data_IF_542948557963
#
_entry.id   IF_542948557963
#
_cell.length_a   1.000
_cell.length_b   1.000
_cell.length_c   1.000
_cell.angle_alpha   90.00
_cell.angle_beta   90.00
_cell.angle_gamma   90.00
#
_symmetry.space_group_name_H-M   'P 1'
#
loop_
_entity.id
_entity.type
_entity.pdbx_description
1 polymer ?
#
# COMPACT_ATOMS: atom_id res chain seq x y z
N UNK A 1 -7.82 23.48 -2.38
CA UNK A 1 -9.38 23.76 -1.36
C UNK A 1 -9.25 24.38 0.50
N UNK A 2 -9.27 25.26 0.69
CA UNK A 2 -9.33 25.47 2.10
C UNK A 2 -10.01 24.45 3.32
N UNK A 3 -8.71 23.66 4.00
CA UNK A 3 -9.15 23.12 4.92
C UNK A 3 -10.17 23.32 5.55
N UNK A 4 -11.02 23.48 5.81
CA UNK A 4 -11.95 23.93 6.79
C UNK A 4 -11.37 23.71 8.41
N UNK A 5 -11.29 24.27 9.51
CA UNK A 5 -10.81 23.85 10.35
C UNK A 5 -12.15 23.36 11.33
N UNK A 6 -12.21 22.49 12.29
CA UNK A 6 -13.24 22.06 13.19
C UNK A 6 -13.94 23.31 13.48
N UNK A 7 -13.13 24.17 13.82
CA UNK A 7 -14.45 25.56 14.82
C UNK A 7 -14.99 25.86 13.41
N UNK A 8 -14.67 26.38 12.26
CA UNK A 8 -15.42 26.77 11.31
C UNK A 8 -16.71 25.85 10.86
N UNK A 9 -16.13 24.60 10.84
CA UNK A 9 -17.21 23.29 10.91
C UNK A 9 -18.20 23.76 11.60
N UNK A 10 -17.53 24.12 13.27
CA UNK A 10 -18.70 23.63 14.12
C UNK A 10 -19.34 25.31 14.50
N UNK A 11 -18.87 26.58 13.82
CA UNK A 11 -19.38 27.82 13.63
C UNK A 11 -20.39 27.50 12.58
N UNK A 12 -20.57 26.53 11.57
CA UNK A 12 -21.23 26.88 10.69
C UNK A 12 -22.79 25.82 11.16
N UNK A 13 -22.03 24.59 11.42
CA UNK A 13 -23.34 23.75 11.69
C UNK A 13 -23.70 23.37 12.70
N UNK A 14 -23.03 23.91 14.13
CA UNK A 14 -23.24 23.79 15.42
C UNK A 14 -22.38 22.62 16.12
N UNK A 15 -22.37 22.73 17.55
CA UNK A 15 -21.62 21.95 18.23
C UNK A 15 -21.36 20.21 17.78
N UNK A 16 -22.27 20.04 17.43
CA UNK A 16 -22.00 18.15 16.55
C UNK A 16 -22.09 18.30 15.87
N UNK A 17 -20.96 18.31 14.35
CA UNK A 17 -21.54 17.13 13.15
C UNK A 17 -21.84 15.60 13.39
N UNK A 18 -23.30 15.88 12.66
CA UNK A 18 -23.15 13.92 12.88
C UNK A 18 -23.39 13.85 11.39
N UNK A 19 -22.96 14.32 10.39
CA UNK A 19 -23.16 13.70 9.16
C UNK A 19 -22.59 15.17 8.41
N UNK A 20 -21.76 15.13 7.27
CA UNK A 20 -21.15 16.07 6.15
C UNK A 20 -21.57 14.95 5.33
N UNK A 21 -22.48 15.55 4.05
CA UNK A 21 -22.38 14.73 2.42
C UNK A 21 -21.63 16.16 1.73
N UNK A 22 -20.57 15.34 0.91
CA UNK A 22 -19.43 15.64 -0.37
C UNK A 22 -19.64 15.22 -1.25
N UNK A 23 -20.50 15.89 -2.58
CA UNK A 23 -20.53 15.97 -3.59
C UNK A 23 -19.16 16.49 -4.11
N UNK A 24 -18.48 15.37 -4.96
CA UNK A 24 -17.09 15.53 -5.88
C UNK A 24 -16.91 14.96 -7.45
N UNK A 25 -15.85 15.80 -8.29
CA UNK A 25 -16.01 15.07 -9.34
C UNK A 25 -14.25 15.25 -9.27
N UNK A 26 -13.62 14.03 -9.97
CA UNK A 26 -11.90 13.86 -10.11
C UNK A 26 -11.61 13.11 -11.60
N UNK A 27 -10.87 14.16 -12.12
CA UNK A 27 -10.05 13.32 -13.35
C UNK A 27 -9.24 12.42 -12.97
N UNK A 28 -9.07 11.14 -12.84
CA UNK A 28 -8.12 10.51 -13.29
C UNK A 28 -6.79 10.52 -14.17
N UNK A 29 -5.97 10.82 -13.77
CA UNK A 29 -4.49 11.49 -14.82
C UNK A 29 -4.51 10.12 -15.52
N UNK A 30 -4.06 10.07 -17.14
CA UNK A 30 -4.11 9.55 -17.77
C UNK A 30 -2.30 9.22 -17.62
N UNK A 31 -1.11 8.19 -18.17
CA UNK A 31 -0.41 7.74 -17.60
C UNK A 31 0.57 7.81 -16.80
N UNK A 32 -0.02 7.35 -15.59
CA UNK A 32 0.79 7.53 -14.46
C UNK A 32 0.91 8.48 -13.89
N UNK A 33 0.11 9.03 -12.74
CA UNK A 33 0.45 10.06 -11.45
C UNK A 33 1.03 9.54 -10.38
N UNK A 34 2.25 9.58 -9.29
CA UNK A 34 2.46 9.37 -8.37
C UNK A 34 1.76 8.89 -7.82
N UNK A 35 0.48 9.13 -7.09
CA UNK A 35 -0.60 9.38 -6.74
C UNK A 35 -1.81 9.23 -7.23
N UNK A 36 -2.22 8.37 -7.99
CA UNK A 36 -3.12 7.71 -8.64
C UNK A 36 -3.34 8.08 -9.72
N UNK A 37 -3.23 7.25 -10.86
CA UNK A 37 -3.44 6.84 -12.47
C UNK A 37 -4.23 6.00 -13.23
N UNK A 38 -3.69 5.87 -14.36
CA UNK A 38 -4.11 5.24 -15.00
C UNK A 38 -3.18 4.61 -15.68
N UNK A 39 -2.65 3.59 -16.23
CA UNK A 39 -1.75 3.23 -17.52
C UNK A 39 -2.64 2.06 -18.35
N UNK A 40 -2.30 2.27 -19.60
CA UNK A 40 -3.37 1.43 -20.07
C UNK A 40 -5.36 1.21 -19.93
N UNK A 41 -5.39 -0.05 -19.05
CA UNK A 41 -6.76 -0.09 -18.65
C UNK A 41 -6.72 -0.52 -17.66
N UNK A 42 -4.92 0.05 -16.21
CA UNK A 42 -5.16 -0.52 -15.28
C UNK A 42 -4.91 0.97 -14.69
N UNK A 43 -6.27 0.83 -13.65
CA UNK A 43 -6.17 1.63 -13.04
C UNK A 43 -5.96 1.74 -11.04
N UNK A 44 -5.10 2.63 -10.42
CA UNK A 44 -4.56 2.56 -9.48
C UNK A 44 -5.21 3.35 -9.31
N UNK A 45 -5.76 3.58 -7.59
CA UNK A 45 -6.52 4.79 -7.38
C UNK A 45 -6.55 4.82 -5.84
N UNK A 46 -5.85 6.44 -5.68
CA UNK A 46 -5.42 6.46 -3.91
C UNK A 46 -6.08 7.90 -3.82
N UNK A 47 -5.71 8.11 -2.52
CA UNK A 47 -5.78 9.97 -2.19
C UNK A 47 -6.87 10.16 -3.24
N UNK A 48 -8.41 9.71 -3.57
CA UNK A 48 -9.48 10.18 -4.20
C UNK A 48 -10.64 10.50 -3.72
N UNK A 49 -10.97 11.00 -2.27
CA UNK A 49 -11.84 11.62 -1.48
C UNK A 49 -11.58 12.60 -0.49
N UNK A 50 -12.17 13.51 -0.05
CA UNK A 50 -11.93 14.56 0.89
C UNK A 50 -11.54 13.66 2.16
N UNK A 51 -10.32 13.89 2.91
CA UNK A 51 -10.42 13.60 4.30
C UNK A 51 -10.21 14.58 5.03
N UNK A 52 -10.80 14.44 6.22
CA UNK A 52 -10.06 15.45 7.39
C UNK A 52 -9.06 15.08 8.00
N UNK A 53 -8.27 16.80 8.19
CA UNK A 53 -7.01 16.78 8.33
C UNK A 53 -6.91 16.21 10.53
N UNK A 54 -5.76 15.66 10.46
CA UNK A 54 -5.74 15.24 11.91
C UNK A 54 -5.36 15.92 12.52
N UNK A 55 -5.90 16.12 13.75
CA UNK A 55 -5.42 16.76 15.18
C UNK A 55 -5.04 16.23 16.37
N UNK A 56 -3.75 16.29 16.49
CA UNK A 56 -2.95 15.93 17.23
C UNK A 56 -2.60 16.86 18.72
N UNK A 57 -2.57 16.63 19.62
CA UNK A 57 -1.88 17.73 20.64
C UNK A 57 -0.51 18.01 21.19
N UNK A 58 0.19 17.91 19.81
CA UNK A 58 1.68 18.38 19.59
C UNK A 58 1.69 19.53 18.66
N UNK A 59 1.20 19.30 17.55
CA UNK A 59 1.15 19.94 16.61
C UNK A 59 -0.84 21.09 16.01
N UNK A 60 -1.27 20.71 16.96
CA UNK A 60 -2.64 20.97 16.59
C UNK A 60 -3.29 20.21 15.00
N UNK A 61 -3.90 21.06 14.38
CA UNK A 61 -4.48 20.53 12.71
C UNK A 61 -3.06 20.38 12.19
N UNK A 62 -3.27 19.74 11.51
CA UNK A 62 -2.31 18.68 10.45
C UNK A 62 -2.49 19.54 9.28
N UNK A 63 -1.89 20.72 8.48
CA UNK A 63 -2.68 21.08 7.18
C UNK A 63 -1.41 21.85 6.08
N UNK A 64 -0.18 20.90 6.56
CA UNK A 64 0.91 20.99 5.99
C UNK A 64 0.81 20.53 4.76
N UNK A 65 0.90 21.52 3.34
CA UNK A 65 0.84 21.28 2.12
C UNK A 65 1.93 20.03 1.39
N UNK A 66 1.47 19.38 0.89
CA UNK A 66 1.71 18.50 0.45
C UNK A 66 2.89 18.61 -0.89
N UNK A 67 4.15 19.05 -0.94
CA UNK A 67 5.00 19.31 -1.75
C UNK A 67 5.55 18.40 -3.16
N UNK A 68 5.33 17.27 -3.12
CA UNK A 68 6.10 16.14 -3.92
C UNK A 68 6.50 15.56 -2.90
N UNK A 69 6.78 15.50 -1.84
CA UNK A 69 8.23 14.16 -1.02
C UNK A 69 7.64 13.91 -0.03
N UNK A 70 7.52 13.04 0.72
CA UNK A 70 7.22 12.27 2.16
C UNK A 70 5.55 11.07 1.39
N UNK A 71 5.01 10.68 2.78
CA UNK A 71 3.54 10.74 2.47
C UNK A 71 2.61 11.59 3.03
N UNK A 72 1.51 11.43 3.71
CA UNK A 72 0.30 12.48 3.87
C UNK A 72 -0.27 11.30 5.41
N UNK A 73 0.06 12.47 6.22
CA UNK A 73 -0.61 12.44 7.83
C UNK A 73 -2.14 12.08 7.68
N UNK A 74 -2.39 11.13 8.37
CA UNK A 74 -3.50 10.46 8.37
C UNK A 74 -4.11 9.90 9.59
N UNK A 75 -5.66 9.99 10.12
CA UNK A 75 -6.16 9.18 10.79
C UNK A 75 -6.88 8.43 10.74
N UNK A 76 -6.87 7.37 11.56
CA UNK A 76 -8.05 6.06 11.21
C UNK A 76 -9.24 6.23 11.70
N UNK A 77 -10.08 5.28 10.53
CA UNK A 77 -11.77 5.61 10.21
C UNK A 77 -11.97 4.17 9.89
N UNK A 78 -13.33 4.45 9.65
CA UNK A 78 -13.83 2.72 9.00
C UNK A 78 -14.35 3.45 7.75
N UNK A 79 -14.76 2.44 6.48
CA UNK A 79 -14.97 2.90 5.24
C UNK A 79 -16.18 1.69 5.24
N UNK A 80 -17.00 2.03 4.56
CA UNK A 80 -17.81 1.86 3.46
C UNK A 80 -18.35 2.12 2.00
N UNK A 81 -17.60 1.26 0.79
CA UNK A 81 -17.24 2.06 -0.35
C UNK A 81 -17.78 1.05 -1.13
N UNK A 82 -18.57 2.09 -2.10
CA UNK A 82 -19.20 1.09 -3.45
C UNK A 82 -18.37 1.59 -4.46
N UNK A 83 -18.05 0.81 -5.73
CA UNK A 83 -17.16 0.98 -6.90
C UNK A 83 -17.89 0.35 -7.77
N UNK A 84 -18.85 1.06 -8.88
CA UNK A 84 -19.28 0.37 -10.12
C UNK A 84 -19.06 0.85 -10.76
N UNK A 85 -18.28 -0.19 -11.81
CA UNK A 85 -17.45 -0.29 -13.19
C UNK A 85 -18.30 -1.25 -13.59
N UNK A 86 -17.67 -1.36 -15.37
CA UNK A 86 -17.86 -2.62 -16.38
C UNK A 86 -17.98 -3.79 -15.69
N UNK A 87 -19.10 -4.64 -16.08
CA UNK A 87 -18.58 -6.12 -16.10
C UNK A 87 -17.63 -6.67 -16.58
N UNK A 88 -16.64 -8.03 -16.17
CA UNK A 88 -15.42 -8.00 -16.73
C UNK A 88 -14.09 -7.35 -15.98
N UNK A 89 -14.73 -6.23 -15.27
CA UNK A 89 -13.12 -5.50 -14.81
C UNK A 89 -13.20 -6.66 -13.04
N UNK A 90 -12.01 -6.84 -13.04
CA UNK A 90 -11.67 -7.27 -11.82
C UNK A 90 -11.77 -6.05 -11.12
N UNK A 91 -11.96 -5.68 -9.45
CA UNK A 91 -11.70 -4.83 -8.55
C UNK A 91 -11.13 -4.92 -7.45
N UNK A 92 -10.14 -5.11 -6.72
CA UNK A 92 -10.07 -4.76 -5.31
C UNK A 92 -9.14 -3.91 -4.77
N UNK A 93 -9.45 -3.40 -3.32
CA UNK A 93 -9.37 -2.76 -2.30
C UNK A 93 -9.29 -2.49 -1.23
N UNK A 94 -8.84 -1.82 -0.30
CA UNK A 94 -8.52 -1.65 0.98
C UNK A 94 -9.74 -2.43 1.69
N UNK A 95 -9.57 -3.32 2.61
CA UNK A 95 -10.72 -4.26 3.21
C UNK A 95 -11.29 -5.29 2.64
N UNK A 96 -12.33 -5.75 2.91
CA UNK A 96 -12.77 -6.76 2.45
C UNK A 96 -14.19 -6.64 1.22
N UNK A 97 -14.12 -7.45 0.32
CA UNK A 97 -15.28 -7.57 -0.61
C UNK A 97 -16.66 -8.31 0.51
N UNK A 98 -17.67 -7.47 0.34
CA UNK A 98 -18.85 -7.64 0.68
C UNK A 98 -19.73 -8.34 0.09
N UNK A 99 -19.92 -8.36 -1.15
CA UNK A 99 -20.86 -8.81 -1.90
C UNK A 99 -20.31 -10.01 -3.24
N UNK A 100 -19.19 -10.86 -3.17
CA UNK A 100 -18.78 -11.84 -3.83
C UNK A 100 -19.68 -12.43 -4.61
N UNK A 101 -20.71 -12.95 -4.01
CA UNK A 101 -21.65 -13.63 -5.15
C UNK A 101 -22.58 -12.34 -6.06
N UNK A 102 -22.32 -11.34 -6.03
CA UNK A 102 -23.08 -10.31 -6.88
C UNK A 102 -21.83 -9.80 -8.08
N UNK A 103 -20.68 -9.77 -7.66
CA UNK A 103 -19.14 -9.54 -8.50
C UNK A 103 -18.91 -10.71 -9.13
N UNK A 104 -18.21 -11.91 -8.41
CA UNK A 104 -17.61 -12.85 -9.04
C UNK A 104 -18.51 -13.61 -9.34
N UNK A 105 -18.08 -14.39 -10.13
CA UNK A 105 -18.55 -15.97 -10.93
C UNK A 105 -18.54 -16.80 -9.97
N UNK A 106 -19.34 -17.98 -10.14
CA UNK A 106 -19.28 -19.06 -9.33
C UNK A 106 -17.85 -20.31 -9.39
N UNK A 107 -17.41 -19.68 -10.37
CA UNK A 107 -16.34 -20.40 -10.34
C UNK A 107 -14.98 -19.89 -9.72
N UNK A 108 -15.15 -18.53 -10.08
CA UNK A 108 -13.83 -17.07 -9.14
C UNK A 108 -14.17 -17.77 -7.56
N UNK A 109 -15.73 -17.51 -7.34
CA UNK A 109 -16.13 -18.02 -5.99
C UNK A 109 -15.13 -18.81 -5.11
N UNK A 110 -15.76 -20.31 -5.76
CA UNK A 110 -14.72 -21.18 -5.58
C UNK A 110 -13.36 -21.35 -5.61
N UNK A 111 -12.80 -21.06 -6.56
CA UNK A 111 -11.35 -20.74 -6.43
C UNK A 111 -10.79 -19.87 -4.98
N UNK A 112 -11.53 -18.80 -4.96
CA UNK A 112 -10.89 -17.86 -4.10
C UNK A 112 -11.68 -18.19 -2.38
N UNK A 113 -12.07 -19.26 -2.36
CA UNK A 113 -13.02 -20.00 -1.26
C UNK A 113 -11.92 -21.05 -0.76
N UNK A 114 -11.31 -21.77 -2.15
CA UNK A 114 -10.06 -22.65 -1.73
C UNK A 114 -8.86 -22.11 -1.22
N UNK A 115 -8.34 -20.78 -1.75
CA UNK A 115 -7.26 -19.87 -1.41
C UNK A 115 -7.19 -19.16 -0.14
N UNK A 116 -8.34 -19.62 0.71
CA UNK A 116 -8.59 -19.05 1.99
C UNK A 116 -7.60 -20.58 2.90
N UNK A 117 -7.68 -21.52 2.66
CA UNK A 117 -6.79 -22.48 3.66
C UNK A 117 -5.53 -22.84 2.75
N UNK A 118 -5.42 -22.32 1.77
CA UNK A 118 -4.11 -22.64 0.89
C UNK A 118 -2.61 -21.90 1.44
N UNK A 119 -1.65 -22.79 2.04
CA UNK A 119 -0.46 -22.49 2.09
C UNK A 119 0.39 -21.97 0.60
N UNK A 120 -0.61 -22.67 -0.46
CA UNK A 120 0.43 -22.73 -1.69
C UNK A 120 -0.66 -21.27 -2.68
N UNK A 121 -0.15 -21.42 -3.91
CA UNK A 121 -0.39 -20.00 -4.71
C UNK A 121 -1.82 -20.85 -5.49
N UNK A 122 -3.21 -20.45 -5.24
CA UNK A 122 -4.30 -20.88 -6.19
C UNK A 122 -4.42 -19.80 -7.31
N UNK A 123 -4.52 -20.21 -8.78
CA UNK A 123 -4.95 -19.47 -9.72
C UNK A 123 -6.60 -19.11 -9.44
N UNK A 124 -6.91 -18.03 -9.12
CA UNK A 124 -8.31 -17.39 -8.80
C UNK A 124 -8.87 -17.23 -10.22
N UNK A 125 -8.14 -16.09 -10.98
CA UNK A 125 -8.36 -15.79 -12.70
C UNK A 125 -7.31 -15.96 -13.08
N UNK A 126 -7.18 -16.75 -14.46
CA UNK A 126 -6.31 -16.74 -15.06
C UNK A 126 -6.70 -16.39 -16.35
N UNK A 127 -5.47 -16.25 -17.48
CA UNK A 127 -5.50 -15.73 -18.66
C UNK A 127 -7.02 -16.00 -19.95
N UNK A 128 -7.40 -16.98 -19.76
CA UNK A 128 -8.29 -17.44 -20.19
C UNK A 128 -9.92 -17.30 -19.87
N UNK A 129 -9.94 -17.24 -18.45
CA UNK A 129 -10.68 -16.40 -17.85
C UNK A 129 -11.67 -15.16 -17.06
N UNK A 130 -10.94 -14.29 -17.95
CA UNK A 130 -10.74 -13.03 -18.45
C UNK A 130 -11.75 -12.34 -19.14
N UNK A 131 -11.63 -13.57 -20.10
CA UNK A 131 -13.85 -12.67 -20.81
C UNK A 131 -14.50 -12.56 -19.66
N UNK A 132 -16.06 -11.87 -19.99
CA UNK A 132 -16.61 -11.27 -19.54
C UNK A 132 -17.74 -12.47 -19.43
N UNK A 133 -18.60 -12.21 -17.99
CA UNK A 133 -18.99 -13.62 -17.93
C UNK A 133 -17.88 -14.80 -17.26
N UNK A 134 -16.94 -14.97 -17.13
CA UNK A 134 -15.96 -16.09 -16.95
C UNK A 134 -15.71 -15.95 -15.22
N UNK A 135 -15.07 -14.66 -15.26
CA UNK A 135 -14.38 -13.97 -13.97
C UNK A 135 -15.38 -13.45 -12.95
N UNK A 136 -16.28 -12.25 -13.55
CA UNK A 136 -17.08 -11.95 -13.10
C UNK A 136 -18.29 -12.59 -13.32
N UNK A 137 -19.81 -11.62 -12.81
CA UNK A 137 -20.77 -11.82 -13.03
C UNK A 137 -21.25 -11.05 -14.57
N UNK A 138 -22.57 -11.01 -14.84
CA UNK A 138 -22.86 -9.95 -16.13
C UNK A 138 -23.53 -8.71 -15.54
N UNK A 139 -23.40 -8.69 -14.21
CA UNK A 139 -24.02 -7.81 -13.55
C UNK A 139 -25.45 -7.08 -14.00
N UNK A 140 -25.31 -5.73 -13.52
CA UNK A 140 -27.01 -5.03 -14.06
C UNK A 140 -26.78 -3.72 -14.73
N UNK A 141 -27.18 -3.70 -16.32
CA UNK A 141 -27.44 -3.07 -17.45
C UNK A 141 -25.34 -2.93 -17.63
N UNK A 142 -24.63 -4.28 -18.06
CA UNK A 142 -23.39 -4.26 -18.13
C UNK A 142 -22.39 -3.49 -16.85
N UNK A 143 -22.72 -3.38 -16.17
CA UNK A 143 -21.66 -2.93 -15.00
C UNK A 143 -22.22 -3.74 -13.43
N UNK A 144 -21.21 -3.65 -12.49
CA UNK A 144 -21.24 -4.63 -11.28
C UNK A 144 -20.74 -2.97 -10.28
N UNK A 145 -21.36 -3.47 -9.14
CA UNK A 145 -21.31 -2.39 -8.06
C UNK A 145 -20.75 -3.70 -7.21
N UNK A 146 -19.58 -3.15 -6.79
CA UNK A 146 -18.22 -3.92 -6.04
C UNK A 146 -18.65 -3.41 -4.66
N UNK A 147 -18.57 -4.00 -3.35
CA UNK A 147 -19.09 -4.03 -2.21
C UNK A 147 -17.65 -3.77 -0.79
N UNK A 148 -16.76 -2.85 -0.39
CA UNK A 148 -15.78 -2.98 0.64
C UNK A 148 -16.20 -2.63 1.55
N UNK A 149 -15.70 -2.77 2.59
CA UNK A 149 -15.79 -2.53 4.01
C UNK A 149 -14.33 -2.79 4.56
N UNK A 150 -13.85 -1.76 5.42
CA UNK A 150 -12.55 -2.13 6.13
C UNK A 150 -12.53 -0.82 7.38
N UNK A 151 -11.94 -1.36 8.69
CA UNK A 151 -12.52 -0.66 9.57
C UNK A 151 -10.77 -0.39 10.68
N UNK A 152 -10.61 0.52 11.27
CA UNK A 152 -9.36 1.21 11.77
C UNK A 152 -8.85 1.02 11.11
N UNK A 153 -8.78 1.73 9.95
CA UNK A 153 -7.51 2.17 8.66
C UNK A 153 -7.67 3.37 8.56
N UNK A 154 -6.37 4.03 8.07
CA UNK A 154 -6.02 5.22 7.83
C UNK A 154 -6.46 6.23 6.28
N UNK A 155 -6.43 4.96 5.45
CA UNK A 155 -6.44 5.19 4.28
C UNK A 155 -7.52 3.86 3.44
N UNK A 156 -8.04 4.28 1.92
CA UNK A 156 -8.77 3.38 1.31
C UNK A 156 -8.07 3.60 -0.13
N UNK A 157 -7.67 3.03 -0.73
CA UNK A 157 -6.92 2.74 -1.88
C UNK A 157 -8.01 1.34 -2.92
N UNK A 158 -7.98 1.96 -4.11
CA UNK A 158 -8.38 0.60 -5.07
C UNK A 158 -8.01 0.33 -6.21
N UNK A 159 -7.76 -0.42 -6.66
CA UNK A 159 -7.24 -1.04 -8.25
C UNK A 159 -7.88 -1.60 -9.14
N UNK A 160 -8.00 -1.29 -10.40
CA UNK A 160 -9.36 -2.01 -11.31
C UNK A 160 -8.69 -2.42 -12.65
N UNK A 161 -8.98 -3.72 -13.37
CA UNK A 161 -8.38 -3.36 -14.68
C UNK A 161 -9.18 -4.99 -15.07
N UNK A 162 -9.57 -4.93 -16.39
CA UNK A 162 -10.01 -5.85 -17.89
C UNK A 162 -8.79 -6.52 -17.59
N UNK A 163 -7.53 -6.39 -17.73
CA UNK A 163 -6.59 -6.91 -17.81
C UNK A 163 -5.83 -8.03 -17.03
N UNK A 164 -6.55 -8.31 -15.67
CA UNK A 164 -5.81 -8.40 -14.50
C UNK A 164 -5.90 -10.18 -15.28
N UNK A 165 -5.05 -11.02 -13.93
CA UNK A 165 -4.94 -12.15 -13.44
C UNK A 165 -4.58 -12.11 -12.44
N UNK A 166 -5.58 -13.07 -11.24
CA UNK A 166 -5.75 -12.95 -10.13
C UNK A 166 -5.18 -14.11 -9.35
N UNK A 167 -3.92 -14.30 -8.88
CA UNK A 167 -3.81 -15.45 -8.04
C UNK A 167 -3.86 -15.18 -5.91
N UNK A 168 -3.83 -16.19 -5.63
CA UNK A 168 -3.75 -15.76 -4.21
C UNK A 168 -3.92 -17.27 -3.56
N UNK A 169 -3.48 -16.51 -1.71
CA UNK A 169 -2.73 -17.83 -1.01
C UNK A 169 -3.74 -16.87 0.20
N UNK A 170 -3.24 -17.83 1.45
CA UNK A 170 -3.64 -17.63 3.14
C UNK A 170 -2.11 -17.53 4.06
N UNK A 171 -2.16 -17.03 4.71
CA UNK A 171 -1.70 -16.79 5.63
C UNK A 171 -2.46 -16.67 6.96
N UNK A 172 -2.62 -17.51 8.19
CA UNK A 172 -3.12 -17.23 9.61
C UNK A 172 -4.47 -16.33 9.47
N UNK A 173 -5.39 -16.86 8.64
CA UNK A 173 -7.02 -16.42 8.40
C UNK A 173 -6.57 -15.27 7.44
N UNK A 174 -5.82 -14.12 7.06
CA UNK A 174 -5.59 -12.94 6.01
C UNK A 174 -5.27 -13.54 4.75
N UNK A 175 -6.53 -13.32 3.91
CA UNK A 175 -6.48 -13.83 2.57
C UNK A 175 -5.63 -12.88 1.67
N UNK A 176 -4.50 -13.50 0.67
CA UNK A 176 -3.47 -12.82 0.29
C UNK A 176 -3.64 -12.97 -1.02
N UNK A 177 -3.50 -11.78 -1.61
CA UNK A 177 -4.29 -11.84 -3.35
C UNK A 177 -2.87 -11.17 -3.84
N UNK A 178 -2.44 -11.10 -5.56
CA UNK A 178 -1.91 -10.66 -6.30
C UNK A 178 -2.91 -10.75 -7.30
N UNK A 179 -3.22 -9.84 -8.36
CA UNK A 179 -4.01 -9.11 -9.41
C UNK A 179 -2.78 -8.38 -10.03
N UNK A 180 -2.61 -8.89 -11.04
CA UNK A 180 -1.21 -8.47 -12.49
C UNK A 180 -1.68 -9.02 -13.80
N UNK A 181 -1.08 -7.97 -14.82
CA UNK A 181 -0.98 -8.68 -16.27
C UNK A 181 -0.17 -9.53 -16.44
N UNK A 182 -0.79 -10.05 -17.52
CA UNK A 182 -0.21 -11.66 -17.54
C UNK A 182 1.14 -11.94 -18.34
N UNK A 183 1.55 -10.63 -18.55
CA UNK A 183 3.12 -10.25 -19.16
C UNK A 183 4.16 -9.76 -18.21
N UNK A 184 3.18 -9.92 -16.90
CA UNK A 184 4.69 -9.22 -16.07
C UNK A 184 4.63 -10.46 -14.82
N UNK A 185 5.87 -11.31 -15.71
CA UNK A 185 6.22 -12.61 -15.37
C UNK A 185 6.40 -12.97 -14.44
N UNK A 186 7.15 -11.73 -13.64
CA UNK A 186 7.74 -12.46 -12.09
C UNK A 186 6.48 -12.17 -11.19
N UNK A 187 5.26 -11.40 -11.48
CA UNK A 187 4.14 -11.40 -10.32
C UNK A 187 3.75 -12.55 -10.09
N UNK A 188 4.20 -13.89 -10.62
CA UNK A 188 3.54 -15.05 -10.36
C UNK A 188 3.85 -15.81 -9.21
N UNK A 189 4.87 -15.10 -8.87
CA UNK A 189 5.34 -15.43 -7.38
C UNK A 189 4.74 -14.40 -6.23
N UNK A 190 4.33 -13.65 -6.58
CA UNK A 190 3.81 -12.32 -6.02
C UNK A 190 3.26 -12.39 -4.55
N UNK A 191 2.28 -13.29 -4.46
CA UNK A 191 1.22 -13.75 -3.95
C UNK A 191 1.88 -14.64 -2.54
N UNK A 192 3.18 -15.52 -3.04
CA UNK A 192 3.91 -16.05 -2.12
C UNK A 192 5.51 -14.94 -2.05
N UNK A 193 5.49 -14.39 -2.06
CA UNK A 193 6.61 -13.28 -1.83
C UNK A 193 5.78 -12.39 -0.77
N UNK A 194 4.45 -11.96 -0.63
CA UNK A 194 3.62 -11.32 -0.29
C UNK A 194 3.35 -12.04 1.47
N UNK A 195 3.17 -13.51 0.94
CA UNK A 195 2.81 -14.32 2.18
C UNK A 195 4.20 -14.21 3.11
N UNK A 196 5.11 -14.21 2.74
CA UNK A 196 6.50 -14.18 3.44
C UNK A 196 6.15 -13.24 4.42
N UNK A 197 6.29 -11.63 3.68
CA UNK A 197 6.73 -10.58 3.67
C UNK A 197 5.56 -10.33 5.43
N UNK A 198 4.69 -10.95 5.01
CA UNK A 198 2.92 -11.08 6.32
C UNK A 198 3.44 -12.09 7.43
N UNK A 199 3.55 -13.27 7.07
CA UNK A 199 4.66 -14.10 7.95
C UNK A 199 5.28 -13.50 8.82
N UNK A 200 6.94 -13.22 8.21
CA UNK A 200 7.99 -12.57 8.90
C UNK A 200 7.78 -11.35 9.66
N UNK A 201 6.93 -10.49 9.03
CA UNK A 201 6.83 -9.11 10.52
C UNK A 201 5.69 -9.73 11.08
N UNK A 202 4.81 -10.36 11.02
CA UNK A 202 3.94 -10.68 11.97
C UNK A 202 4.92 -11.46 13.03
N UNK A 203 5.51 -12.64 12.45
CA UNK A 203 6.50 -13.51 13.67
C UNK A 203 7.57 -12.30 14.27
N UNK A 204 8.11 -11.32 13.60
CA UNK A 204 9.21 -10.27 13.96
C UNK A 204 8.89 -9.51 14.72
N UNK A 205 7.76 -8.53 14.65
CA UNK A 205 6.71 -7.30 15.71
C UNK A 205 5.81 -7.92 15.94
N UNK A 206 5.00 -7.62 15.47
CA UNK A 206 2.88 -8.05 15.90
C UNK A 206 2.35 -8.63 15.41
N UNK A 207 1.46 -9.63 15.30
CA UNK A 207 0.59 -10.26 14.35
C UNK A 207 0.04 -9.09 13.46
N UNK A 208 -0.16 -9.52 11.75
CA UNK A 208 -0.53 -8.60 11.07
C UNK A 208 -2.66 -8.56 11.04
N UNK A 209 -2.91 -8.05 11.63
CA UNK A 209 -4.16 -7.08 12.01
C UNK A 209 -5.18 -7.24 10.98
N UNK A 210 -4.91 -7.33 9.96
CA UNK A 210 -6.05 -7.54 8.47
C UNK A 210 -6.64 -8.48 8.17
N UNK A 211 -7.57 -8.66 7.40
CA UNK A 211 -8.31 -9.62 6.98
C UNK A 211 -7.81 -9.75 5.39
N UNK A 212 -7.02 -8.92 4.71
CA UNK A 212 -6.79 -9.37 3.64
C UNK A 212 -5.71 -8.97 2.75
N UNK A 213 -4.55 -9.05 2.39
CA UNK A 213 -3.57 -8.49 1.64
C UNK A 213 -3.32 -8.69 0.26
N UNK A 214 -3.54 -7.42 -0.51
CA UNK A 214 -3.07 -7.28 -1.75
C UNK A 214 -2.24 -6.56 -2.54
N UNK A 215 -1.92 -7.09 -3.36
CA UNK A 215 -0.45 -6.41 -4.17
C UNK A 215 -0.73 -6.15 -5.61
N UNK A 216 -0.82 -5.07 -6.12
CA UNK A 216 -1.72 -4.96 -7.28
C UNK A 216 -0.23 -4.91 -8.28
N UNK A 217 -0.49 -4.75 -8.99
CA UNK A 217 0.98 -4.45 -10.50
C UNK A 217 0.00 -3.34 -11.09
N UNK A 218 1.01 -2.34 -11.28
CA UNK A 218 0.56 -1.00 -11.72
C UNK A 218 1.89 -0.36 -12.06
N UNK A 219 1.94 0.96 -12.56
CA UNK A 219 2.78 2.01 -13.45
C UNK A 219 3.62 2.52 -11.77
N UNK A 220 3.18 2.58 -10.81
CA UNK A 220 3.98 2.76 -9.34
C UNK A 220 4.97 2.27 -9.18
N UNK A 221 6.03 2.62 -8.61
CA UNK A 221 7.30 1.78 -8.41
C UNK A 221 7.01 0.64 -7.37
N UNK A 222 6.57 2.04 -6.42
CA UNK A 222 6.35 0.82 -4.53
C UNK A 222 5.43 2.18 -4.21
N UNK A 223 3.88 1.84 -3.68
CA UNK A 223 2.99 2.42 -2.96
C UNK A 223 2.39 1.45 -2.20
N UNK A 224 2.65 2.06 -0.32
CA UNK A 224 1.40 1.59 0.54
C UNK A 224 0.27 2.21 0.89
N UNK A 225 -0.86 1.45 0.87
CA UNK A 225 -1.97 1.66 1.72
C UNK A 225 -2.70 0.41 2.42
N UNK A 226 -3.34 1.01 3.23
CA UNK A 226 -3.72 -0.15 4.37
C UNK A 226 -4.29 -1.44 3.63
N UNK A 227 -3.94 -2.45 3.80
CA UNK A 227 -3.95 -3.94 2.99
C UNK A 227 -3.94 -4.26 1.75
N UNK A 228 -3.63 -2.85 0.73
CA UNK A 228 -3.22 -3.21 -0.45
C UNK A 228 -1.86 -1.98 -0.65
N UNK A 229 -1.33 -2.63 -1.38
CA UNK A 229 0.39 -2.54 -2.28
C UNK A 229 0.30 -2.08 -3.68
N UNK A 230 0.85 -1.10 -4.38
CA UNK A 230 0.80 -1.62 -5.63
C UNK A 230 2.53 -1.52 -5.72
N UNK A 231 2.87 -2.16 -7.17
CA UNK A 231 4.03 -1.92 -7.31
C UNK A 231 4.62 -2.37 -8.68
N UNK A 232 4.70 -1.63 -9.48
CA UNK A 232 5.64 -1.65 -11.03
C UNK A 232 5.93 -3.19 -11.46
N UNK A 233 5.94 -3.69 -12.55
CA UNK A 233 6.44 -4.76 -12.97
C UNK A 233 7.99 -4.87 -12.80
N UNK A 234 8.74 -5.51 -12.00
CA UNK A 234 10.04 -5.45 -12.15
C UNK A 234 11.16 -6.70 -13.13
N UNK A 235 11.55 -6.21 -13.28
CA UNK A 235 12.68 -7.29 -14.19
C UNK A 235 13.37 -8.50 -13.52
N UNK A 236 13.34 -8.57 -12.43
CA UNK A 236 14.29 -9.81 -11.45
C UNK A 236 12.79 -10.29 -10.61
N UNK A 237 12.90 -11.54 -9.80
CA UNK A 237 12.24 -11.79 -8.55
C UNK A 237 13.09 -11.13 -7.43
N UNK A 238 13.87 -10.81 -7.19
CA UNK A 238 14.58 -10.39 -6.03
C UNK A 238 14.15 -8.66 -6.37
N UNK A 239 14.10 -8.03 -7.12
CA UNK A 239 13.74 -6.45 -7.69
C UNK A 239 12.53 -6.34 -7.17
N UNK A 240 11.61 -7.55 -7.46
CA UNK A 240 10.32 -7.66 -6.96
C UNK A 240 10.24 -7.63 -5.95
N UNK A 241 10.96 -8.56 -5.30
CA UNK A 241 10.69 -9.05 -3.48
C UNK A 241 10.69 -7.66 -3.12
N UNK A 242 12.20 -7.25 -3.11
CA UNK A 242 12.92 -5.93 -2.43
C UNK A 242 11.41 -4.81 -2.67
N UNK A 243 10.82 -4.55 -3.68
CA UNK A 243 10.06 -3.49 -3.82
C UNK A 243 8.48 -4.33 -3.08
N UNK A 244 7.68 -5.36 -3.20
CA UNK A 244 6.69 -5.90 -2.51
C UNK A 244 7.05 -6.10 -1.02
N UNK A 245 8.43 -6.20 -0.60
CA UNK A 245 8.58 -6.36 0.81
C UNK A 245 8.82 -5.07 1.71
N UNK A 246 9.36 -4.01 0.79
CA UNK A 246 8.97 -2.39 1.66
C UNK A 246 7.79 -2.28 1.95
N UNK A 247 6.33 -2.38 0.88
CA UNK A 247 5.64 -2.29 0.54
C UNK A 247 4.31 -2.83 1.54
N UNK A 248 4.85 -3.46 1.95
CA UNK A 248 4.55 -4.84 3.27
C UNK A 248 4.50 -4.35 4.25
N UNK A 249 5.38 -4.40 4.30
CA UNK A 249 6.58 -3.87 5.87
C UNK A 249 5.95 -2.53 6.03
N UNK A 250 5.40 -1.30 5.70
CA UNK A 250 4.91 -0.44 5.74
C UNK A 250 3.09 -0.49 6.45
N UNK A 251 2.96 -1.82 6.31
CA UNK A 251 1.29 -2.36 7.06
C UNK A 251 1.51 -2.00 9.01
N UNK A 252 3.10 -1.94 9.60
CA UNK A 252 3.20 -2.11 10.82
C UNK A 252 3.97 -0.80 10.57
N UNK A 253 4.48 0.27 10.22
CA UNK A 253 4.74 1.47 9.84
C UNK A 253 4.42 2.10 8.36
N UNK A 254 3.22 3.03 8.47
CA UNK A 254 3.29 3.35 9.29
C UNK A 254 1.65 3.24 9.79
N UNK A 255 1.26 2.07 9.37
CA UNK A 255 -0.34 1.39 9.07
C UNK A 255 -1.05 1.14 10.47
N UNK A 256 -0.16 0.14 11.17
CA UNK A 256 -0.72 -0.05 12.58
C UNK A 256 -0.01 0.56 13.62
N UNK A 257 1.45 1.23 13.53
CA UNK A 257 1.99 1.99 14.53
C UNK A 257 2.01 3.19 13.58
N UNK A 258 0.86 4.34 13.96
CA UNK A 258 0.77 5.43 12.98
C UNK A 258 2.26 6.64 13.64
N UNK A 259 2.73 7.24 12.52
CA UNK A 259 3.11 8.40 13.30
C UNK A 259 2.57 9.41 11.79
N UNK A 260 3.38 10.95 11.86
CA UNK A 260 3.19 12.25 11.22
C UNK A 260 4.55 11.83 10.28
N UNK A 261 3.86 10.80 9.43
CA UNK A 261 5.08 10.79 8.16
C UNK A 261 5.59 12.09 7.15
N UNK A 262 4.04 12.60 6.85
CA UNK A 262 4.84 14.30 6.47
C UNK A 262 5.86 15.24 6.99
N UNK A 263 6.00 14.67 8.39
CA UNK A 263 7.24 15.38 8.96
C UNK A 263 8.07 14.95 9.59
N UNK A 264 7.87 13.47 9.85
CA UNK A 264 9.31 12.28 10.27
C UNK A 264 8.78 11.44 9.75
N UNK A 265 9.59 11.16 8.42
CA UNK A 265 9.36 9.79 6.90
C UNK A 265 10.39 9.46 7.40
N UNK A 266 11.46 9.39 8.64
CA UNK A 266 12.31 8.40 8.62
C UNK A 266 11.81 7.69 10.02
N UNK A 267 10.53 7.68 10.47
CA UNK A 267 9.84 6.50 11.27
C UNK A 267 9.00 5.55 10.27
N UNK A 268 8.70 6.58 9.42
CA UNK A 268 7.88 5.54 8.19
C UNK A 268 8.98 4.70 7.44
N UNK A 269 9.94 5.25 6.57
CA UNK A 269 10.80 4.57 5.62
C UNK A 269 12.02 4.15 6.52
N UNK A 270 12.10 4.83 7.47
CA UNK A 270 13.67 3.99 7.87
C UNK A 270 13.72 2.62 8.63
N UNK A 271 12.44 2.91 10.03
CA UNK A 271 11.72 1.46 10.76
C UNK A 271 11.56 0.41 9.77
N UNK A 272 11.03 0.70 8.75
CA UNK A 272 11.02 0.15 7.28
C UNK A 272 11.88 -0.66 6.59
N UNK A 273 12.83 0.72 6.33
CA UNK A 273 13.79 0.03 5.83
C UNK A 273 14.79 -1.04 6.58
N UNK A 274 14.56 -0.75 7.81
CA UNK A 274 15.60 -1.76 9.04
C UNK A 274 15.01 -3.20 8.68
N UNK A 275 13.37 -2.78 8.96
CA UNK A 275 12.78 -4.69 9.34
C UNK A 275 12.99 -5.00 7.71
N UNK A 276 13.18 -4.70 6.60
CA UNK A 276 13.04 -4.97 5.30
C UNK A 276 14.38 -5.91 5.38
N UNK A 277 15.62 -5.26 5.83
CA UNK A 277 16.80 -5.94 5.52
C UNK A 277 17.02 -7.72 5.86
N UNK A 278 16.29 -7.18 7.08
CA UNK A 278 15.89 -8.83 8.13
C UNK A 278 15.00 -9.56 7.14
N UNK A 279 14.18 -9.31 6.66
CA UNK A 279 13.18 -10.24 5.95
C UNK A 279 13.89 -10.42 4.43
N UNK A 280 14.70 -9.66 3.65
CA UNK A 280 15.15 -10.03 2.60
C UNK A 280 16.48 -11.26 3.21
N UNK A 281 17.12 -11.00 3.64
CA UNK A 281 18.28 -12.06 4.62
C UNK A 281 17.66 -13.32 4.83
N UNK A 282 16.27 -13.27 5.19
CA UNK A 282 15.48 -14.81 5.59
C UNK A 282 15.14 -14.99 4.55
N UNK A 283 14.28 -14.20 3.19
CA UNK A 283 13.79 -15.13 1.93
C UNK A 283 14.88 -15.54 0.93
N UNK A 284 16.31 -14.66 0.88
CA UNK A 284 17.25 -14.85 0.01
C UNK A 284 18.55 -14.85 1.05
N UNK A 285 19.13 -16.08 1.75
CA UNK A 285 19.88 -16.37 3.01
C UNK A 285 21.29 -16.29 2.27
N UNK A 286 21.60 -16.24 1.03
CA UNK A 286 23.00 -15.76 0.12
C UNK A 286 22.97 -14.05 0.03
N UNK A 287 22.18 -13.66 0.15
CA UNK A 287 22.21 -12.37 0.20
C UNK A 287 22.97 -11.58 1.36
N UNK A 288 23.55 -10.00 1.25
CA UNK A 288 24.05 -9.56 2.35
C UNK A 288 23.73 -8.10 2.61
N UNK A 289 21.87 -7.80 2.69
CA UNK A 289 21.47 -6.70 2.16
C UNK A 289 21.50 -5.34 3.20
N UNK A 290 22.11 -6.36 4.75
CA UNK A 290 22.37 -5.11 6.17
C UNK A 290 23.73 -4.73 5.72
N UNK A 291 24.86 -5.35 4.73
CA UNK A 291 26.41 -4.98 4.39
C UNK A 291 25.96 -4.48 3.47
N UNK A 292 25.17 -4.23 2.47
CA UNK A 292 25.27 -3.84 1.16
C UNK A 292 24.54 -2.04 2.00
N UNK A 293 23.51 -1.94 2.69
CA UNK A 293 23.25 -1.02 3.12
C UNK A 293 24.03 -0.20 3.54
N UNK A 294 24.73 -0.43 4.18
CA UNK A 294 25.67 0.20 5.57
C UNK A 294 26.93 0.44 4.46
N UNK A 295 27.36 -0.19 3.21
CA UNK A 295 28.28 -0.17 2.42
C UNK A 295 27.82 1.35 1.58
N UNK A 296 26.60 1.34 1.36
CA UNK A 296 25.76 2.25 0.46
C UNK A 296 25.42 3.83 1.26
N UNK A 297 25.41 3.52 2.25
CA UNK A 297 25.60 4.74 3.15
C UNK A 297 27.02 5.29 3.95
N UNK A 298 27.93 4.58 3.71
CA UNK A 298 29.13 5.07 3.91
C UNK A 298 29.66 5.29 2.03
N UNK A 299 29.79 5.05 1.55
CA UNK A 299 29.56 5.50 -0.18
C UNK A 299 29.48 6.96 -0.33
N UNK A 300 27.98 7.47 0.61
CA UNK A 300 27.74 8.52 -0.33
C UNK A 300 27.90 9.72 0.83
N UNK A 301 28.16 9.47 1.92
CA UNK A 301 28.38 10.13 3.44
C UNK A 301 30.11 11.09 2.85
N UNK A 302 31.10 10.44 2.06
CA UNK A 302 32.10 10.60 1.87
C UNK A 302 31.93 11.51 0.80
N UNK A 303 30.99 11.49 0.13
CA UNK A 303 30.69 12.77 -1.13
C UNK A 303 29.78 13.77 -0.73
N UNK A 304 28.66 13.33 -0.13
CA UNK A 304 27.60 14.38 0.23
C UNK A 304 27.61 14.57 1.75
N UNK A 305 27.32 15.74 2.07
CA UNK A 305 27.09 16.64 3.45
C UNK A 305 25.79 15.68 4.04
N UNK A 306 25.44 15.63 5.34
CA UNK A 306 24.80 14.34 5.60
C UNK A 306 24.10 15.94 6.36
N UNK A 307 22.30 15.17 6.48
CA UNK A 307 21.32 15.95 6.92
C UNK A 307 21.34 15.29 8.03
N UNK A 308 20.20 16.02 9.29
CA UNK A 308 19.82 14.89 10.59
C UNK A 308 18.32 14.00 9.61
N UNK A 309 18.32 12.96 10.48
CA UNK A 309 17.52 12.75 10.28
C UNK A 309 15.78 12.79 10.47
N UNK A 310 15.52 13.77 11.53
CA UNK A 310 14.39 14.76 11.88
C UNK A 310 14.46 15.59 11.02
N UNK A 311 14.77 16.38 9.91
CA UNK A 311 14.78 17.28 8.91
C UNK A 311 13.27 17.11 8.30
N UNK A 312 13.04 18.06 8.33
CA UNK A 312 11.21 18.22 7.33
C UNK A 312 11.70 17.43 5.87
N UNK A 313 11.05 16.81 5.61
CA UNK A 313 11.00 15.88 4.23
C UNK A 313 11.42 16.62 3.01
N UNK A 314 10.78 18.15 2.97
CA UNK A 314 10.64 19.46 1.97
C UNK A 314 12.57 19.88 2.13
N UNK A 315 12.77 19.86 3.36
CA UNK A 315 14.17 20.87 3.44
C UNK A 315 15.33 19.75 3.27
N UNK A 316 15.26 18.32 2.71
CA UNK A 316 16.31 17.35 2.26
C UNK A 316 16.73 18.60 0.94
N UNK A 317 18.09 18.43 1.13
CA UNK A 317 18.67 18.83 -0.33
C UNK A 317 18.63 18.30 -1.72
N UNK A 318 17.97 18.97 -2.12
CA UNK A 318 17.45 17.36 -4.00
C UNK A 318 19.03 17.77 -4.72
N UNK A 319 20.30 18.18 -4.49
CA UNK A 319 21.10 18.42 -5.05
C UNK A 319 22.44 17.04 -4.46
N UNK A 320 21.95 16.69 -3.43
CA UNK A 320 22.48 15.95 -2.40
C UNK A 320 21.93 14.71 -2.83
N UNK A 321 22.43 13.61 -1.52
CA UNK A 321 21.84 12.56 -1.46
C UNK A 321 20.05 12.93 -1.09
N UNK A 322 19.46 13.30 -0.82
CA UNK A 322 18.03 13.90 -0.42
C UNK A 322 17.37 13.11 0.94
N UNK A 323 16.29 12.67 0.63
CA UNK A 323 15.37 11.79 1.21
C UNK A 323 15.34 10.57 1.16
N UNK A 324 16.18 10.12 0.74
CA UNK A 324 16.50 8.48 0.25
C UNK A 324 17.67 8.06 1.19
N UNK A 325 18.23 9.27 1.77
CA UNK A 325 19.65 9.05 2.92
C UNK A 325 19.09 9.43 3.48
N UNK A 326 18.23 10.10 4.17
CA UNK A 326 17.89 10.84 5.08
C UNK A 326 16.29 10.28 6.25
N UNK A 327 15.53 9.52 5.08
CA UNK A 327 14.91 8.53 5.45
C UNK A 327 14.94 7.33 5.63
N UNK A 328 15.57 7.18 4.42
CA UNK A 328 15.58 5.04 4.33
C UNK A 328 16.89 4.86 4.74
N UNK A 329 17.81 5.37 4.20
CA UNK A 329 19.05 4.16 4.62
C UNK A 329 19.90 4.95 5.59
N UNK A 330 20.38 5.87 6.30
CA UNK A 330 20.72 6.47 7.35
C UNK A 330 19.80 6.06 8.47
N UNK A 331 18.57 6.12 8.65
CA UNK A 331 17.84 5.58 9.73
C UNK A 331 17.82 4.13 9.52
N UNK A 332 17.94 3.28 8.98
CA UNK A 332 18.44 2.09 8.28
C UNK A 332 19.44 1.73 9.21
N UNK A 333 20.69 1.99 8.83
CA UNK A 333 21.91 2.06 9.06
C UNK A 333 22.04 1.88 10.53
N UNK A 334 21.26 3.18 11.09
CA UNK A 334 21.03 3.55 12.58
C UNK A 334 20.24 2.36 13.43
N UNK A 335 19.65 1.98 12.62
CA UNK A 335 18.54 0.96 13.85
C UNK A 335 19.59 -0.13 13.74
N UNK A 336 20.18 -0.42 12.76
CA UNK A 336 21.03 -1.83 12.35
C UNK A 336 22.31 -1.85 13.66
N UNK A 337 22.88 -0.85 14.03
CA UNK A 337 23.74 -0.65 14.83
C UNK A 337 23.33 -0.10 15.81
N UNK A 338 22.42 0.34 16.76
CA UNK A 338 21.35 0.10 17.69
C UNK A 338 21.48 -1.64 17.89
N UNK A 339 20.74 -2.43 17.64
CA UNK A 339 20.60 -3.93 17.42
C UNK A 339 22.04 -4.30 17.58
N UNK A 340 22.92 -3.94 17.15
CA UNK A 340 24.01 -4.91 17.57
C UNK A 340 25.04 -4.22 18.77
N UNK A 341 24.79 -3.05 19.04
CA UNK A 341 24.86 -2.80 20.69
C UNK A 341 24.05 -3.22 21.92
N UNK A 342 22.74 -3.05 21.40
CA UNK A 342 21.86 -3.80 22.55
C UNK A 342 22.03 -4.63 22.98
N UNK A 343 22.14 -5.88 22.21
CA UNK A 343 22.10 -7.57 21.92
C UNK A 343 20.81 -7.58 21.12
#
# INVERSE_FOLDING_TARGET
>A
SPVAALEDVEREFGKEIAELEIGYRIRIPPDGAPRGGQDGEVYFINYWYPQMAVYDDVNGWQIDQYLGTAEFYMGYGNYDVRLTLPAGWLVTATGTLQNPDEALSSRTRARLDSARTSSGIVHVVTDTDREPGRSTTAGTDGKITWRFRAENVRDFAWGASPEFVWDATSWEGALIHALYRPDATEWREAAAMTRHSIAFYSDYLIPYPYPTATAIEGPVLGMEYPMVVFVAPETTAEELFDVLDHEWGHMWFPMIVGSDERRYAWMDEGFNTFINLLSKKAYFPESEPTLQNTAQYASLVRVYSEQPIASFPDEFDPAGPGLGVGAYIKPGVMMTALREIGG
#
